data_IF_137227130981
#
_entry.id   IF_137227130981
#
_cell.length_a   1.000
_cell.length_b   1.000
_cell.length_c   1.000
_cell.angle_alpha   90.00
_cell.angle_beta   90.00
_cell.angle_gamma   90.00
#
_symmetry.space_group_name_H-M   'P 1'
#
loop_
_entity.id
_entity.type
_entity.pdbx_description
1 polymer ?
#
# COMPACT_ATOMS: atom_id res chain seq x y z
N UNK A 1 -8.07 -0.27 -21.71
CA UNK A 1 -9.67 -0.50 -22.24
C UNK A 1 -10.03 0.00 -23.42
N UNK A 2 -10.50 1.63 -22.73
CA UNK A 2 -11.25 2.47 -23.66
C UNK A 2 -10.50 3.04 -24.79
N UNK A 3 -9.17 3.22 -24.37
CA UNK A 3 -8.57 3.29 -25.90
C UNK A 3 -8.52 2.36 -26.57
N UNK A 4 -8.80 1.00 -26.20
CA UNK A 4 -8.17 0.13 -27.11
C UNK A 4 -9.67 -0.62 -28.14
N UNK A 5 -10.74 0.27 -27.13
CA UNK A 5 -12.01 0.16 -27.76
C UNK A 5 -12.31 1.23 -29.22
N UNK A 6 -11.93 2.77 -28.79
CA UNK A 6 -11.42 3.56 -29.60
C UNK A 6 -10.64 3.32 -30.69
N UNK A 7 -9.90 2.69 -30.81
CA UNK A 7 -8.73 2.15 -31.89
C UNK A 7 -9.11 0.87 -32.37
N UNK A 8 -10.30 0.08 -31.74
CA UNK A 8 -10.80 -1.30 -32.66
C UNK A 8 -11.73 -0.69 -33.74
N UNK A 9 -12.31 0.70 -32.76
CA UNK A 9 -13.40 1.47 -33.99
C UNK A 9 -13.37 1.75 -34.72
N UNK A 10 -11.74 2.41 -35.11
CA UNK A 10 -11.04 3.34 -35.99
C UNK A 10 -10.08 2.65 -36.69
N UNK A 11 -10.29 1.03 -36.56
CA UNK A 11 -10.60 0.14 -37.69
C UNK A 11 -8.67 -0.53 -37.27
N UNK A 12 -8.03 -0.26 -35.90
CA UNK A 12 -6.99 -0.68 -36.05
C UNK A 12 -7.43 -2.34 -35.67
N UNK A 13 -6.60 -2.79 -35.41
CA UNK A 13 -6.33 -4.49 -35.76
C UNK A 13 -5.36 -4.99 -34.90
N UNK A 14 -5.82 -5.71 -33.74
CA UNK A 14 -4.35 -6.67 -32.71
C UNK A 14 -3.93 -8.04 -33.25
N UNK A 15 -3.00 -8.32 -32.42
CA UNK A 15 -2.48 -9.96 -33.08
C UNK A 15 -3.31 -10.97 -32.68
N UNK A 16 -4.08 -12.10 -33.54
CA UNK A 16 -4.81 -12.95 -33.41
C UNK A 16 -4.49 -13.56 -31.86
N UNK A 17 -3.95 -13.84 -32.24
CA UNK A 17 -2.74 -14.61 -30.75
C UNK A 17 -1.71 -13.89 -30.12
N UNK A 18 -1.77 -12.75 -29.59
CA UNK A 18 -1.22 -11.89 -29.01
C UNK A 18 -0.36 -12.48 -27.89
N UNK A 19 -2.07 -13.45 -26.92
CA UNK A 19 -1.20 -13.67 -25.77
C UNK A 19 -0.37 -14.69 -25.65
N UNK A 20 -0.17 -15.98 -26.58
CA UNK A 20 0.78 -16.78 -26.55
C UNK A 20 1.83 -16.54 -28.05
N UNK A 21 1.81 -15.57 -28.72
CA UNK A 21 2.93 -14.88 -29.77
C UNK A 21 3.59 -14.20 -28.86
N UNK A 22 3.17 -12.92 -28.24
CA UNK A 22 4.06 -12.26 -27.27
C UNK A 22 4.27 -12.52 -26.18
N UNK A 23 3.03 -13.10 -25.24
CA UNK A 23 3.41 -13.33 -23.69
C UNK A 23 4.10 -14.48 -23.81
N UNK A 24 3.68 -15.55 -24.36
CA UNK A 24 3.95 -17.14 -24.32
C UNK A 24 5.57 -17.31 -25.04
N UNK A 25 5.49 -17.02 -25.79
CA UNK A 25 6.69 -17.24 -26.77
C UNK A 25 8.06 -15.89 -26.60
N UNK A 26 8.07 -14.66 -26.11
CA UNK A 26 8.63 -13.48 -26.30
C UNK A 26 8.98 -13.17 -24.40
N UNK A 27 8.26 -12.77 -23.61
CA UNK A 27 8.06 -12.75 -22.34
C UNK A 27 8.48 -13.82 -21.44
N UNK A 28 7.78 -14.80 -21.83
CA UNK A 28 7.70 -15.64 -20.66
C UNK A 28 8.67 -16.52 -21.15
N UNK A 29 9.52 -17.15 -19.52
CA UNK A 29 10.04 -18.62 -19.71
C UNK A 29 9.28 -19.30 -19.39
N UNK A 30 8.42 -19.44 -19.11
CA UNK A 30 7.37 -20.67 -18.89
C UNK A 30 6.08 -20.22 -19.32
N UNK A 31 5.11 -20.86 -20.02
CA UNK A 31 3.93 -20.54 -20.75
C UNK A 31 2.37 -21.71 -20.60
N UNK A 32 1.47 -21.50 -19.36
CA UNK A 32 0.62 -22.61 -19.43
C UNK A 32 -0.73 -21.70 -19.35
N UNK A 33 -1.25 -21.75 -21.20
CA UNK A 33 -2.18 -20.81 -21.10
C UNK A 33 -3.66 -21.76 -20.82
N UNK A 34 -3.95 -23.32 -20.42
CA UNK A 34 -4.64 -23.81 -19.39
C UNK A 34 -5.21 -22.89 -18.12
N UNK A 35 -3.90 -22.50 -17.65
CA UNK A 35 -4.38 -21.89 -16.32
C UNK A 35 -4.82 -20.53 -16.30
N UNK A 36 -4.73 -19.91 -17.36
CA UNK A 36 -5.85 -18.62 -17.63
C UNK A 36 -6.97 -19.43 -17.83
N UNK A 37 -8.08 -20.41 -18.00
CA UNK A 37 -9.25 -20.46 -18.13
C UNK A 37 -9.51 -21.26 -16.95
N UNK A 38 -8.61 -22.14 -16.49
CA UNK A 38 -9.06 -22.87 -14.95
C UNK A 38 -9.95 -22.31 -13.73
N UNK A 39 -10.71 -22.57 -13.99
CA UNK A 39 -11.59 -22.41 -12.67
C UNK A 39 -12.51 -21.11 -13.16
N UNK A 40 -12.71 -20.37 -14.36
CA UNK A 40 -13.25 -19.57 -15.19
C UNK A 40 -15.21 -19.52 -14.71
N UNK A 41 -15.57 -18.98 -13.56
CA UNK A 41 -17.02 -18.77 -13.56
C UNK A 41 -17.07 -19.08 -12.14
N UNK A 42 -15.92 -19.87 -11.46
CA UNK A 42 -15.69 -20.16 -9.87
C UNK A 42 -15.33 -19.44 -9.42
N UNK A 43 -13.68 -19.07 -9.28
CA UNK A 43 -12.64 -18.13 -9.19
C UNK A 43 -12.56 -16.81 -9.76
N UNK A 44 -12.42 -15.55 -8.78
CA UNK A 44 -12.63 -14.46 -9.60
C UNK A 44 -11.40 -13.71 -8.38
N UNK A 45 -10.07 -13.62 -9.16
CA UNK A 45 -9.04 -13.16 -8.02
C UNK A 45 -9.32 -11.72 -7.89
N UNK A 46 -10.02 -10.80 -8.30
CA UNK A 46 -10.42 -9.70 -7.25
C UNK A 46 -10.67 -9.84 -6.14
N UNK A 47 -11.86 -10.95 -5.64
CA UNK A 47 -11.93 -11.19 -4.53
C UNK A 47 -10.67 -11.42 -3.48
N UNK A 48 -9.41 -11.96 -4.05
CA UNK A 48 -8.29 -12.05 -3.28
C UNK A 48 -6.98 -10.65 -3.74
N UNK A 49 -7.65 -10.17 -3.99
CA UNK A 49 -7.12 -8.97 -3.44
C UNK A 49 -6.60 -8.25 -2.34
N UNK A 50 -5.74 -7.70 -2.00
CA UNK A 50 -5.63 -6.99 -0.43
C UNK A 50 -5.86 -5.15 -0.78
N UNK A 51 -6.34 -4.75 0.31
CA UNK A 51 -6.52 -3.63 0.81
C UNK A 51 -5.19 -3.03 1.22
N UNK A 52 -4.53 -1.58 0.69
CA UNK A 52 -3.27 -1.19 1.40
C UNK A 52 -3.77 -0.13 2.83
N UNK A 53 -3.41 -1.00 3.79
CA UNK A 53 -3.51 0.35 4.93
C UNK A 53 -2.48 1.30 4.95
N UNK A 54 -1.24 1.25 4.94
CA UNK A 54 -0.32 2.49 4.59
C UNK A 54 0.17 2.77 3.13
N UNK A 55 0.29 4.07 3.13
CA UNK A 55 0.72 5.16 2.05
C UNK A 55 1.58 5.07 1.04
N UNK A 56 2.46 3.37 1.25
CA UNK A 56 3.38 3.42 1.02
C UNK A 56 4.17 2.08 0.10
N UNK A 57 4.96 1.75 -0.10
CA UNK A 57 5.14 0.23 -0.79
C UNK A 57 4.75 -1.24 -0.04
N UNK A 58 4.20 -1.98 -0.68
CA UNK A 58 4.00 -3.23 -0.12
C UNK A 58 4.69 -3.54 0.57
N UNK A 59 6.05 -3.69 0.98
CA UNK A 59 7.49 -4.47 0.83
C UNK A 59 7.15 -3.71 2.44
N UNK A 60 6.85 -2.20 2.38
CA UNK A 60 6.85 -1.96 4.38
C UNK A 60 6.31 -2.03 4.94
N UNK A 61 5.11 -2.72 4.37
CA UNK A 61 4.04 -2.94 5.44
C UNK A 61 4.09 -4.31 6.39
N UNK A 62 4.21 -4.96 6.34
CA UNK A 62 5.43 -5.97 7.16
C UNK A 62 5.64 -5.32 8.57
N UNK A 63 6.87 -4.44 8.26
CA UNK A 63 7.43 -3.72 9.14
C UNK A 63 6.23 -2.66 10.13
N UNK A 64 5.58 -1.89 9.38
CA UNK A 64 4.70 -0.84 9.85
C UNK A 64 3.78 -1.68 10.63
N UNK A 65 3.07 -2.69 10.13
CA UNK A 65 2.19 -3.54 11.36
C UNK A 65 2.68 -4.14 12.09
N UNK A 66 4.23 -4.73 12.15
CA UNK A 66 5.22 -5.09 13.36
C UNK A 66 4.96 -3.73 14.68
N UNK A 67 5.54 -2.86 13.84
CA UNK A 67 5.62 -1.27 14.73
C UNK A 67 4.14 -1.02 15.77
N UNK A 68 3.22 -1.32 14.83
CA UNK A 68 1.49 -1.26 15.32
C UNK A 68 1.22 -1.81 16.75
N UNK A 69 1.87 -3.12 16.37
CA UNK A 69 1.76 -4.00 17.50
C UNK A 69 2.55 -3.99 18.25
N UNK A 70 3.77 -3.27 18.35
CA UNK A 70 4.47 -2.77 19.69
C UNK A 70 3.92 -1.86 19.82
N UNK A 71 3.48 -0.44 19.51
CA UNK A 71 3.26 0.44 20.01
C UNK A 71 1.75 0.26 20.85
N UNK A 72 1.03 -0.43 20.27
CA UNK A 72 -0.58 -1.31 20.76
C UNK A 72 -0.10 -2.06 22.19
N UNK A 73 1.21 -2.71 22.13
CA UNK A 73 1.00 -3.45 23.36
C UNK A 73 2.20 -2.79 24.56
N UNK A 74 2.69 -1.89 24.28
CA UNK A 74 3.55 -0.80 25.39
C UNK A 74 2.57 0.29 25.69
N UNK A 75 1.38 0.61 25.02
CA UNK A 75 0.70 1.39 25.33
C UNK A 75 0.78 3.28 24.98
N UNK A 76 1.71 3.22 24.32
CA UNK A 76 2.00 3.90 22.96
C UNK A 76 3.56 4.53 22.69
N UNK A 77 4.38 4.14 22.00
CA UNK A 77 5.61 4.18 21.46
C UNK A 77 5.81 5.56 21.28
N UNK A 78 7.12 6.00 21.76
CA UNK A 78 7.03 7.71 21.51
C UNK A 78 8.45 7.85 20.83
N UNK A 79 9.23 8.46 19.87
CA UNK A 79 10.53 8.48 19.11
C UNK A 79 11.43 8.77 20.19
N UNK A 80 11.39 9.37 21.08
CA UNK A 80 12.19 10.48 22.19
C UNK A 80 12.86 8.97 23.16
N UNK A 81 12.07 8.15 23.41
CA UNK A 81 12.12 6.91 24.20
C UNK A 81 13.13 5.77 23.62
N UNK A 82 13.22 5.89 21.68
CA UNK A 82 13.88 4.61 21.15
C UNK A 82 15.57 4.84 20.87
N UNK A 83 16.22 4.23 20.93
CA UNK A 83 17.52 4.18 20.52
C UNK A 83 17.59 4.22 19.35
N UNK A 84 17.77 2.78 19.29
CA UNK A 84 17.11 2.32 17.89
C UNK A 84 16.38 1.12 17.04
N UNK A 85 16.11 1.29 15.89
CA UNK A 85 15.27 0.08 15.84
C UNK A 85 16.02 -0.91 14.37
N UNK A 86 15.86 -2.36 15.02
CA UNK A 86 16.29 -3.36 13.96
C UNK A 86 15.10 -3.60 13.22
N UNK A 87 15.03 -4.13 11.82
CA UNK A 87 14.28 -4.66 11.16
C UNK A 87 15.24 -5.73 10.15
N UNK A 88 14.01 -7.06 10.36
CA UNK A 88 14.54 -8.27 9.85
C UNK A 88 13.79 -8.61 9.13
N UNK A 89 13.91 -8.70 7.43
CA UNK A 89 12.54 -8.95 6.65
C UNK A 89 13.65 -9.77 4.83
N UNK A 90 12.27 -10.25 4.49
CA UNK A 90 12.65 -10.93 3.08
C UNK A 90 13.51 -9.90 2.12
N UNK A 91 14.50 -10.28 1.08
CA UNK A 91 15.21 -10.01 0.34
C UNK A 91 14.88 -8.55 -0.33
N UNK A 92 13.68 -8.79 -0.66
CA UNK A 92 13.07 -7.26 -1.90
C UNK A 92 12.71 -6.75 -0.93
N UNK A 93 12.48 -6.49 0.26
CA UNK A 93 11.97 -5.56 1.14
C UNK A 93 13.48 -5.08 2.45
N UNK A 94 14.43 -5.54 2.03
CA UNK A 94 15.41 -5.48 2.72
C UNK A 94 16.29 -4.39 2.15
N UNK A 95 16.05 -4.44 0.48
CA UNK A 95 16.34 -3.47 -0.38
C UNK A 95 16.29 -2.07 0.10
N UNK A 96 15.01 -2.00 0.13
CA UNK A 96 14.24 -0.71 0.67
C UNK A 96 14.98 -0.01 1.89
N UNK A 97 16.12 0.31 2.09
CA UNK A 97 16.81 0.70 3.19
C UNK A 97 17.55 1.65 2.97
N UNK A 98 17.09 2.95 2.03
CA UNK A 98 17.82 4.08 2.29
C UNK A 98 17.01 4.81 3.21
N UNK A 99 17.89 5.24 4.15
CA UNK A 99 17.34 6.40 5.15
C UNK A 99 17.06 7.76 4.90
N UNK A 100 17.54 8.32 3.47
CA UNK A 100 17.89 9.30 3.01
C UNK A 100 16.95 9.89 1.81
N UNK A 101 15.90 9.54 1.60
CA UNK A 101 14.69 9.34 0.08
C UNK A 101 15.01 11.01 -0.33
N UNK A 102 14.98 10.94 -1.34
CA UNK A 102 15.52 12.63 -1.84
C UNK A 102 13.91 13.04 -2.88
N UNK A 103 12.84 11.87 -3.23
CA UNK A 103 11.84 12.24 -3.17
C UNK A 103 10.39 11.77 -2.50
N UNK A 104 9.14 12.09 -2.80
CA UNK A 104 8.32 11.43 -2.09
C UNK A 104 7.83 10.10 -2.71
N UNK A 105 8.38 9.58 -3.68
CA UNK A 105 8.08 8.19 -4.43
C UNK A 105 9.46 7.71 -3.39
N UNK A 106 10.28 8.05 -3.84
CA UNK A 106 11.80 7.19 -2.56
C UNK A 106 11.22 7.06 -1.40
N UNK A 107 10.82 8.06 -0.61
CA UNK A 107 10.50 7.95 0.43
C UNK A 107 9.04 6.98 0.97
N UNK A 108 8.33 6.56 -0.21
CA UNK A 108 7.26 5.25 -0.27
C UNK A 108 8.01 4.08 -0.26
N UNK A 109 9.36 4.22 -0.83
CA UNK A 109 10.70 2.66 -1.04
C UNK A 109 11.70 2.98 -0.44
N UNK A 110 11.17 3.54 0.85
CA UNK A 110 12.28 3.40 1.89
C UNK A 110 11.54 2.26 3.25
N UNK A 111 12.02 1.46 4.04
CA UNK A 111 11.71 1.38 5.20
C UNK A 111 11.86 2.25 6.77
N UNK A 112 13.33 2.58 6.49
CA UNK A 112 13.48 3.54 7.42
C UNK A 112 12.68 4.65 7.56
N UNK A 113 12.47 5.73 6.84
CA UNK A 113 11.57 6.19 6.37
C UNK A 113 10.21 6.44 6.44
N UNK A 114 9.69 5.40 6.40
CA UNK A 114 8.41 4.63 6.51
C UNK A 114 8.05 4.87 8.03
N UNK A 115 8.97 4.00 8.56
CA UNK A 115 9.08 3.67 10.24
C UNK A 115 9.23 5.09 10.80
N UNK A 116 10.42 5.77 10.55
CA UNK A 116 10.49 7.10 11.11
C UNK A 116 8.84 8.26 11.07
N UNK A 117 8.96 8.11 9.71
CA UNK A 117 7.89 8.97 9.48
C UNK A 117 6.45 8.82 9.92
N UNK A 118 6.16 7.76 9.83
CA UNK A 118 4.76 7.03 10.79
C UNK A 118 4.90 7.22 12.05
N UNK A 119 6.08 6.78 12.66
CA UNK A 119 5.81 7.17 14.07
C UNK A 119 6.10 8.43 14.35
N UNK A 120 6.59 9.08 13.94
CA UNK A 120 6.92 10.49 14.10
C UNK A 120 4.67 11.30 14.19
N UNK A 121 4.76 11.02 12.98
CA UNK A 121 3.18 12.12 12.66
C UNK A 121 2.05 10.71 13.20
N UNK A 122 2.43 10.01 13.75
CA UNK A 122 1.25 9.59 14.54
C UNK A 122 -0.22 8.76 13.19
N UNK A 123 0.80 8.56 12.16
CA UNK A 123 -0.03 8.06 10.92
C UNK A 123 1.07 7.70 9.80
N UNK A 124 0.60 6.76 8.93
CA UNK A 124 1.28 5.99 8.15
C UNK A 124 0.33 5.88 6.76
N UNK A 125 -0.78 7.05 6.87
CA UNK A 125 -1.72 7.75 5.71
C UNK A 125 -0.85 9.21 4.93
N UNK A 126 -1.15 9.55 3.69
CA UNK A 126 -0.67 9.92 3.30
C UNK A 126 0.46 11.06 3.37
N UNK A 127 0.06 11.94 4.20
CA UNK A 127 0.47 13.17 5.05
C UNK A 127 1.94 12.80 5.88
N UNK A 128 2.31 11.94 5.93
CA UNK A 128 3.38 11.17 6.53
C UNK A 128 4.19 10.85 5.07
N UNK A 129 4.02 11.01 4.06
CA UNK A 129 4.73 10.78 2.61
C UNK A 129 4.74 11.72 1.70
N UNK A 130 4.50 13.22 2.10
CA UNK A 130 4.75 14.51 1.63
C UNK A 130 5.95 15.37 1.56
N UNK A 131 6.72 15.96 0.34
CA UNK A 131 7.56 16.88 0.43
C UNK A 131 8.41 17.57 1.77
N UNK A 132 7.57 17.79 2.64
CA UNK A 132 7.70 18.82 3.76
C UNK A 132 8.37 17.28 4.80
N UNK A 133 7.35 16.23 5.03
CA UNK A 133 8.35 15.00 5.58
C UNK A 133 9.47 14.61 5.26
N UNK A 134 10.02 14.48 3.84
CA UNK A 134 11.23 14.28 3.03
C UNK A 134 12.30 14.82 3.93
N UNK A 135 11.88 16.24 4.05
CA UNK A 135 12.57 17.38 4.21
C UNK A 135 12.71 17.41 5.77
N UNK A 136 12.27 17.23 6.43
CA UNK A 136 12.34 16.99 7.80
C UNK A 136 13.06 16.29 8.35
N UNK A 137 14.04 17.39 8.97
CA UNK A 137 15.65 16.57 9.72
C UNK A 137 15.42 15.93 10.96
N UNK A 138 13.92 16.22 11.81
CA UNK A 138 14.05 15.14 12.79
C UNK A 138 13.67 13.92 12.54
N UNK A 139 12.93 13.46 11.21
CA UNK A 139 12.38 12.28 10.63
C UNK A 139 13.89 11.73 10.12
N UNK A 140 14.65 12.49 9.63
CA UNK A 140 15.64 12.07 8.62
C UNK A 140 17.11 11.75 9.74
N UNK A 141 16.98 12.72 10.87
CA UNK A 141 17.77 12.01 11.43
C UNK A 141 17.37 10.76 12.77
N UNK A 142 16.04 10.54 12.71
CA UNK A 142 15.34 9.29 13.03
C UNK A 142 15.44 7.99 12.57
N UNK A 143 15.44 8.12 11.07
CA UNK A 143 15.39 7.54 10.22
C UNK A 143 16.82 6.17 10.07
N UNK A 144 18.05 7.53 10.13
CA UNK A 144 19.29 7.15 10.19
C UNK A 144 19.75 5.78 11.66
N UNK A 145 18.81 5.51 12.33
CA UNK A 145 18.94 4.85 13.34
C UNK A 145 17.76 3.56 13.39
N UNK A 146 16.98 3.63 12.08
CA UNK A 146 17.00 2.27 11.77
C UNK A 146 17.37 1.99 10.75
N UNK A 147 18.20 0.06 11.24
CA UNK A 147 18.58 -0.36 10.45
C UNK A 147 17.66 -1.80 9.70
N UNK A 148 17.73 -2.01 8.75
CA UNK A 148 17.26 -3.13 7.86
C UNK A 148 18.01 -4.06 7.49
N UNK A 149 17.31 -5.22 7.68
CA UNK A 149 18.55 -6.41 7.49
C UNK A 149 17.44 -8.13 6.64
N UNK A 150 18.09 -8.52 5.85
CA UNK A 150 17.48 -9.81 5.48
C UNK A 150 18.11 -10.58 6.30
N UNK A 151 16.74 -11.73 6.39
CA UNK A 151 16.43 -12.74 7.29
C UNK A 151 16.29 -13.96 6.24
N UNK A 152 17.23 -14.71 5.84
CA UNK A 152 17.17 -15.73 5.14
C UNK A 152 15.92 -16.89 5.57
N UNK A 153 15.44 -17.37 6.44
CA UNK A 153 14.03 -18.04 6.81
C UNK A 153 12.89 -16.97 6.27
N UNK A 154 12.62 -15.77 6.37
CA UNK A 154 11.66 -14.95 5.82
C UNK A 154 11.19 -14.78 4.84
N UNK A 155 12.87 -14.93 4.20
CA UNK A 155 12.93 -14.70 2.41
C UNK A 155 12.67 -15.93 1.71
N UNK A 156 12.70 -17.70 2.77
CA UNK A 156 11.97 -18.12 2.36
C UNK A 156 10.29 -18.61 2.49
N UNK A 157 9.75 -18.10 3.01
CA UNK A 157 8.31 -17.89 3.35
C UNK A 157 7.65 -17.04 1.91
N UNK A 158 8.31 -16.25 1.55
CA UNK A 158 7.86 -16.15 -0.05
C UNK A 158 7.57 -17.04 -1.65
N UNK A 159 6.75 -16.89 -2.04
CA UNK A 159 5.92 -15.59 -2.45
C UNK A 159 4.47 -15.65 -1.54
N UNK A 160 4.29 -16.84 -0.75
CA UNK A 160 3.22 -16.75 0.21
C UNK A 160 2.96 -15.87 1.15
N UNK A 161 4.26 -15.47 1.79
CA UNK A 161 3.66 -14.21 2.95
C UNK A 161 4.94 -13.19 2.66
N UNK A 162 4.24 -11.97 3.11
CA UNK A 162 6.08 -11.32 3.29
C UNK A 162 6.20 -10.53 4.54
N UNK A 163 6.68 -11.52 5.40
CA UNK A 163 6.90 -11.17 6.65
C UNK A 163 7.89 -9.95 7.57
N UNK A 164 7.46 -9.44 8.28
CA UNK A 164 8.66 -8.75 8.74
C UNK A 164 8.97 -8.64 10.29
N UNK A 165 10.12 -8.79 11.13
CA UNK A 165 9.97 -8.55 12.71
C UNK A 165 11.07 -7.60 12.79
N UNK A 166 10.32 -6.74 13.93
CA UNK A 166 11.12 -5.52 14.44
C UNK A 166 11.17 -5.51 15.89
N UNK A 167 12.71 -5.27 15.62
CA UNK A 167 13.20 -4.75 17.32
C UNK A 167 13.57 -3.86 17.47
N UNK A 168 12.59 -2.85 18.70
CA UNK A 168 12.87 -1.84 19.02
C UNK A 168 13.71 -1.73 20.27
N UNK A 169 14.63 -1.25 20.30
CA UNK A 169 15.55 -1.03 21.54
C UNK A 169 15.59 0.40 22.08
N UNK A 170 14.71 0.42 23.12
CA UNK A 170 14.72 1.83 24.25
C UNK A 170 16.18 2.51 25.04
N UNK A 171 16.14 3.53 25.20
CA UNK A 171 17.68 3.59 25.73
C UNK A 171 17.43 3.28 27.26
N UNK A 172 16.41 2.96 27.83
CA UNK A 172 16.25 2.07 29.38
C UNK A 172 17.30 1.22 29.23
N UNK A 173 17.35 0.44 28.08
CA UNK A 173 17.67 -0.72 27.35
C UNK A 173 16.42 -1.81 27.55
N UNK A 174 15.36 -1.71 27.40
CA UNK A 174 14.25 -2.54 27.04
C UNK A 174 14.51 -2.95 25.59
N UNK A 175 13.96 -4.11 25.30
CA UNK A 175 13.25 -4.42 23.94
C UNK A 175 12.31 -4.77 23.64
N UNK A 176 11.55 -4.13 22.82
CA UNK A 176 10.52 -4.62 22.22
C UNK A 176 10.88 -5.37 20.83
N UNK A 177 9.42 -6.53 20.75
CA UNK A 177 9.83 -7.62 19.56
C UNK A 177 8.26 -7.40 18.91
N UNK A 178 8.17 -7.37 17.58
CA UNK A 178 7.24 -8.09 16.79
C UNK A 178 7.01 -8.74 16.22
N UNK A 179 6.27 -9.44 15.60
CA UNK A 179 6.71 -10.33 14.13
C UNK A 179 5.57 -9.81 13.39
N UNK A 180 5.31 -9.44 12.24
CA UNK A 180 3.97 -9.23 11.09
C UNK A 180 4.66 -10.70 10.18
N UNK A 181 3.38 -11.48 9.69
CA UNK A 181 3.71 -12.65 9.28
C UNK A 181 2.81 -11.78 8.12
N UNK A 182 1.45 -12.09 7.90
CA UNK A 182 0.62 -10.96 6.89
C UNK A 182 0.39 -9.51 7.44
N UNK A 183 0.07 -9.53 6.44
CA UNK A 183 -0.35 -7.35 6.42
C UNK A 183 -2.02 -6.99 6.56
N UNK A 184 -1.82 -6.16 7.53
CA UNK A 184 -3.36 -6.15 7.43
C UNK A 184 -4.34 -5.53 6.37
N UNK A 185 -5.31 -6.29 5.97
CA UNK A 185 -6.23 -6.02 4.65
C UNK A 185 -5.55 -6.74 3.37
N UNK A 186 -4.91 -7.81 3.60
CA UNK A 186 -4.75 -9.10 3.15
C UNK A 186 -5.79 -10.01 3.22
N UNK A 187 -5.93 -11.30 2.32
CA UNK A 187 -6.77 -12.08 2.30
C UNK A 187 -6.91 -12.69 3.60
N UNK A 188 -5.82 -13.31 4.13
CA UNK A 188 -5.50 -14.07 4.97
C UNK A 188 -5.41 -12.93 6.68
N UNK A 189 -5.66 -11.54 6.82
CA UNK A 189 -5.95 -10.74 7.22
C UNK A 189 -7.05 -9.34 7.10
N UNK A 190 -8.50 -9.58 6.53
CA UNK A 190 -9.10 -8.86 5.42
C UNK A 190 -9.24 -7.84 6.34
N UNK A 191 -9.39 -6.54 5.77
CA UNK A 191 -10.40 -5.56 6.76
C UNK A 191 -11.76 -5.46 6.62
N UNK A 192 -12.22 -5.17 8.18
CA UNK A 192 -13.76 -5.33 8.40
C UNK A 192 -14.22 -3.61 7.09
N UNK A 193 -15.77 -3.78 7.65
CA UNK A 193 -16.49 -2.80 6.77
C UNK A 193 -15.88 -1.25 7.15
N UNK A 194 -15.90 -0.88 8.49
CA UNK A 194 -15.35 -0.31 9.17
C UNK A 194 -14.02 0.69 8.88
N UNK A 195 -13.27 -0.23 8.67
CA UNK A 195 -11.96 0.02 8.29
C UNK A 195 -11.67 0.29 6.98
N UNK A 196 -12.83 -0.13 6.11
CA UNK A 196 -13.02 0.53 4.71
C UNK A 196 -13.67 1.74 4.52
N UNK A 197 -14.68 1.80 5.17
CA UNK A 197 -15.41 3.06 5.48
C UNK A 197 -14.42 4.22 5.89
N UNK A 198 -13.59 3.95 6.98
CA UNK A 198 -12.89 4.64 7.71
C UNK A 198 -11.31 5.11 6.40
N UNK A 199 -11.10 4.16 5.56
CA UNK A 199 -10.26 4.71 4.44
C UNK A 199 -10.87 5.00 3.67
N UNK A 200 -12.21 4.81 3.15
CA UNK A 200 -12.47 5.89 1.83
C UNK A 200 -12.66 7.81 2.48
N UNK A 201 -13.42 7.58 3.90
CA UNK A 201 -13.60 8.53 4.19
C UNK A 201 -11.97 9.98 4.61
N UNK A 202 -11.34 9.14 4.88
CA UNK A 202 -9.65 9.28 4.84
C UNK A 202 -9.27 9.82 3.55
N UNK A 203 -9.60 9.37 2.51
CA UNK A 203 -8.39 9.62 1.25
C UNK A 203 -9.59 10.50 0.69
N UNK A 204 -11.01 10.24 0.50
CA UNK A 204 -12.18 11.30 -0.64
C UNK A 204 -12.05 12.63 0.55
N UNK A 205 -12.30 13.00 2.13
CA UNK A 205 -12.28 13.73 2.58
C UNK A 205 -10.57 14.83 1.83
N UNK A 206 -9.99 14.29 1.54
CA UNK A 206 -8.74 15.29 0.82
C UNK A 206 -9.35 15.77 -0.60
N UNK A 207 -9.96 15.48 -1.47
CA UNK A 207 -10.62 16.02 -2.27
C UNK A 207 -11.78 16.33 -2.00
N UNK A 208 -12.82 16.22 -1.33
CA UNK A 208 -14.20 16.50 -1.48
C UNK A 208 -14.78 16.75 -0.03
N UNK A 209 -15.66 17.86 -0.06
CA UNK A 209 -16.26 17.93 1.64
C UNK A 209 -17.13 16.45 1.77
N UNK A 210 -17.79 16.36 2.58
CA UNK A 210 -18.49 14.89 3.23
C UNK A 210 -19.73 14.80 2.19
N UNK A 211 -20.51 15.81 2.12
CA UNK A 211 -21.88 15.98 0.82
C UNK A 211 -21.27 14.79 -0.34
N UNK A 212 -19.98 15.55 -0.63
CA UNK A 212 -19.62 15.38 -1.75
C UNK A 212 -18.90 13.25 -1.96
N UNK A 213 -18.33 13.43 -1.01
CA UNK A 213 -17.99 12.08 -0.71
C UNK A 213 -19.05 11.01 -0.39
N UNK A 214 -20.20 11.30 0.50
CA UNK A 214 -21.29 9.91 0.63
C UNK A 214 -22.01 9.91 -0.54
N UNK A 215 -22.04 11.28 -1.54
CA UNK A 215 -22.65 10.56 -2.94
C UNK A 215 -21.80 10.28 -3.68
N UNK A 216 -20.64 10.58 -3.61
CA UNK A 216 -19.78 9.01 -4.81
C UNK A 216 -19.87 7.81 -3.67
N UNK A 217 -20.03 7.49 -2.56
CA UNK A 217 -19.78 6.48 -1.61
C UNK A 217 -21.25 5.71 -2.14
N UNK A 218 -22.24 6.42 -2.15
CA UNK A 218 -23.87 5.85 -2.10
C UNK A 218 -23.90 5.17 -3.44
N UNK A 219 -23.69 6.36 -4.54
CA UNK A 219 -23.61 5.76 -6.02
C UNK A 219 -23.05 4.48 -6.34
N UNK A 220 -21.56 4.43 -5.66
CA UNK A 220 -20.69 2.96 -6.09
C UNK A 220 -21.38 2.09 -5.66
N UNK A 221 -22.45 1.91 -4.16
CA UNK A 221 -22.72 1.15 -3.89
C UNK A 221 -24.19 0.60 -4.39
N UNK A 222 -24.41 1.79 -5.35
CA UNK A 222 -25.60 1.44 -6.01
C UNK A 222 -25.62 1.18 -7.32
N UNK A 223 -24.24 0.94 -7.98
CA UNK A 223 -23.99 0.91 -9.33
C UNK A 223 -25.12 -0.05 -10.05
N UNK A 224 -25.08 -1.06 -9.66
CA UNK A 224 -25.77 -2.17 -10.02
C UNK A 224 -27.46 -1.68 -10.94
N UNK A 225 -27.80 -0.52 -10.19
CA UNK A 225 -29.03 0.05 -9.98
C UNK A 225 -29.47 1.41 -10.67
N UNK A 226 -27.67 2.18 -11.14
CA UNK A 226 -28.07 3.49 -11.89
C UNK A 226 -28.47 2.96 -13.22
N UNK A 227 -29.54 4.17 -13.95
CA UNK A 227 -30.21 4.07 -15.11
C UNK A 227 -28.55 4.65 -15.84
N UNK A 228 -28.30 5.36 -15.70
CA UNK A 228 -26.87 5.56 -16.23
C UNK A 228 -26.04 5.91 -15.53
N UNK A 229 -24.85 5.64 -15.79
CA UNK A 229 -23.12 5.52 -14.99
C UNK A 229 -23.26 7.23 -15.24
N UNK A 230 -23.70 8.28 -15.76
CA UNK A 230 -23.32 9.62 -15.64
C UNK A 230 -23.57 9.89 -14.58
N UNK A 231 -24.77 9.73 -13.52
CA UNK A 231 -25.34 10.00 -12.27
C UNK A 231 -24.05 9.84 -11.23
N UNK A 232 -22.80 8.65 -11.26
CA UNK A 232 -22.12 8.74 -10.94
C UNK A 232 -20.75 9.44 -10.94
N UNK A 233 -20.49 9.30 -12.43
CA UNK A 233 -19.49 10.57 -12.85
C UNK A 233 -19.56 11.75 -12.40
N UNK A 234 -21.10 12.56 -12.57
CA UNK A 234 -21.68 13.70 -12.35
C UNK A 234 -20.84 14.29 -10.93
N UNK A 235 -21.09 13.00 -10.23
CA UNK A 235 -20.72 14.13 -8.85
C UNK A 235 -18.86 13.77 -8.51
N UNK A 236 -18.25 13.72 -9.57
CA UNK A 236 -17.12 13.98 -9.69
C UNK A 236 -16.39 15.84 -10.54
N UNK A 237 -17.73 16.55 -10.55
CA UNK A 237 -17.39 17.53 -11.01
C UNK A 237 -16.58 18.29 -10.33
N UNK A 238 -15.73 19.25 -11.19
CA UNK A 238 -14.14 19.68 -10.90
C UNK A 238 -14.53 21.18 -10.04
N UNK A 239 -15.76 21.42 -9.97
CA UNK A 239 -16.00 22.70 -9.36
C UNK A 239 -16.45 22.72 -7.66
N UNK A 240 -16.11 21.57 -7.51
CA UNK A 240 -17.04 20.92 -5.90
C UNK A 240 -15.10 20.32 -5.21
N UNK A 241 -14.44 19.98 -6.20
CA UNK A 241 -13.09 19.66 -6.05
C UNK A 241 -12.42 20.94 -4.61
N UNK A 242 -11.83 20.01 -3.31
CA UNK A 242 -10.95 20.92 -2.93
C UNK A 242 -9.71 21.34 -3.54
N UNK A 243 -9.29 22.65 -3.27
CA UNK A 243 -7.75 22.89 -4.39
C UNK A 243 -6.67 21.69 -4.09
N UNK A 244 -6.04 21.57 -5.06
CA UNK A 244 -4.81 20.38 -4.69
C UNK A 244 -4.06 21.15 -3.39
N UNK A 245 -3.95 20.36 -2.66
CA UNK A 245 -3.18 20.66 -1.51
C UNK A 245 -1.84 20.23 -2.12
N UNK A 246 -0.49 20.44 -2.09
CA UNK A 246 0.53 20.52 -2.58
C UNK A 246 1.12 18.90 -2.13
N UNK A 247 1.14 18.22 -3.25
CA UNK A 247 1.83 16.80 -2.46
C UNK A 247 3.11 17.17 -2.39
#
# INVERSE_FOLDING_TARGET
GIMAWDMLESGFTGEADGLTTIWGKVISTEWKPEEMIAELGSRYEIARNYFKRHACCRYNHGTLDAMAMIDKECGGLRAEDIDRIRVETYSLAAELSDPNPKNTLAGKFSVPFAVASTLMNQSSGVESFTWEKIRDPAIQAFADRIEVFEDPALTAMMPDFRPSRVTVHLHDGTELIAEAKTNRGDTEDPYDDDELDQKYAELSGRVWDTTVANSVYDHCFAIERLADVNELTGCFNASELKPARTL
#
